data_IF_169471223567
#
_entry.id   IF_169471223567
#
_cell.length_a   1.000
_cell.length_b   1.000
_cell.length_c   1.000
_cell.angle_alpha   90.00
_cell.angle_beta   90.00
_cell.angle_gamma   90.00
#
_symmetry.space_group_name_H-M   'P 1'
#
loop_
_entity.id
_entity.type
_entity.pdbx_description
1 polymer ?
#
# COMPACT_ATOMS: atom_id res chain seq x y z
N UNK A 1 9.98 18.46 -20.68
CA UNK A 1 8.44 17.38 -20.59
C UNK A 1 8.76 16.22 -20.36
N UNK A 2 9.20 16.57 -18.63
CA UNK A 2 9.44 15.60 -17.80
C UNK A 2 8.09 15.18 -16.77
N UNK A 3 7.25 15.25 -17.35
CA UNK A 3 5.93 15.35 -16.30
C UNK A 3 5.29 14.26 -16.30
N UNK A 4 5.21 13.41 -17.07
CA UNK A 4 4.37 12.21 -17.71
C UNK A 4 5.23 11.23 -16.91
N UNK A 5 5.86 10.78 -16.84
CA UNK A 5 6.52 9.37 -15.93
C UNK A 5 5.99 9.56 -14.81
N UNK A 6 5.72 10.19 -13.70
CA UNK A 6 5.16 10.49 -11.82
C UNK A 6 4.01 9.83 -11.56
N UNK A 7 3.37 10.30 -13.16
CA UNK A 7 1.60 10.42 -12.60
C UNK A 7 1.34 8.39 -13.12
N UNK A 8 2.00 8.08 -14.12
CA UNK A 8 1.71 6.81 -14.63
C UNK A 8 2.46 5.69 -13.55
N UNK A 9 3.87 5.95 -12.65
CA UNK A 9 3.99 4.79 -11.97
C UNK A 9 3.44 5.41 -10.44
N UNK A 10 2.63 6.39 -10.45
CA UNK A 10 2.15 6.79 -8.93
C UNK A 10 0.82 5.77 -9.44
N UNK A 11 -0.11 5.62 -10.72
CA UNK A 11 -0.72 5.11 -10.74
C UNK A 11 -0.54 3.34 -10.59
N UNK A 12 0.18 3.16 -11.30
CA UNK A 12 0.76 1.52 -10.94
C UNK A 12 0.68 1.44 -9.84
N UNK A 13 1.80 2.52 -8.90
CA UNK A 13 2.05 1.61 -7.25
C UNK A 13 0.38 2.02 -6.88
N UNK A 14 -0.34 2.78 -7.16
CA UNK A 14 -1.62 2.43 -6.23
C UNK A 14 -2.31 1.29 -6.59
N UNK A 15 -2.54 0.83 -8.25
CA UNK A 15 -3.21 -0.05 -8.44
C UNK A 15 -2.34 -1.32 -7.59
N UNK A 16 -1.14 -0.92 -7.44
CA UNK A 16 -0.48 -2.25 -6.76
C UNK A 16 -0.67 -2.62 -5.41
N UNK A 17 -0.85 -1.22 -4.51
CA UNK A 17 -1.34 -1.03 -3.18
C UNK A 17 -2.37 -1.71 -3.13
N UNK A 18 -3.75 -1.57 -3.60
CA UNK A 18 -4.32 -1.62 -3.65
C UNK A 18 -5.26 -3.29 -3.71
N UNK A 19 -4.62 -3.49 -5.29
CA UNK A 19 -4.40 -5.33 -5.47
C UNK A 19 -3.60 -5.93 -3.61
N UNK A 20 -2.61 -5.38 -3.36
CA UNK A 20 -1.82 -6.02 -2.28
C UNK A 20 -2.80 -6.28 -0.99
N UNK A 21 -3.71 -5.08 -1.16
CA UNK A 21 -4.28 -4.93 0.25
C UNK A 21 -5.64 -6.12 0.04
N UNK A 22 -6.24 -6.22 -1.35
CA UNK A 22 -7.05 -7.02 -1.14
C UNK A 22 -6.91 -8.13 -1.37
N UNK A 23 -5.23 -8.71 -2.04
CA UNK A 23 -5.04 -9.94 -1.60
C UNK A 23 -4.69 -10.60 -0.30
N UNK A 24 -4.75 -9.21 0.26
CA UNK A 24 -4.18 -9.55 2.07
C UNK A 24 -5.77 -10.00 2.61
N UNK A 25 -6.23 -8.99 2.00
CA UNK A 25 -8.37 -9.37 2.77
C UNK A 25 -9.11 -10.86 2.15
N UNK A 26 -8.38 -11.37 1.18
CA UNK A 26 -8.77 -12.69 0.74
C UNK A 26 -7.77 -13.42 1.54
N UNK A 27 -6.63 -13.38 1.71
CA UNK A 27 -5.87 -14.34 2.55
C UNK A 27 -5.62 -14.16 3.96
N UNK A 28 -6.60 -13.37 4.40
CA UNK A 28 -6.69 -12.59 5.82
C UNK A 28 -7.16 -13.64 7.06
N UNK A 29 -7.44 -14.37 6.78
CA UNK A 29 -7.97 -16.02 7.31
C UNK A 29 -6.51 -16.87 7.74
N UNK A 30 -5.86 -16.52 6.61
CA UNK A 30 -3.99 -17.25 6.73
C UNK A 30 -2.95 -16.44 7.51
N UNK A 31 -3.31 -14.91 7.07
CA UNK A 31 -2.26 -13.79 7.70
C UNK A 31 -2.35 -13.34 9.24
N UNK A 32 -1.56 -13.32 9.81
CA UNK A 32 -1.33 -12.68 11.25
C UNK A 32 -1.53 -10.94 10.84
N UNK A 33 -2.30 -10.58 12.12
CA UNK A 33 -2.45 -9.01 11.97
C UNK A 33 -1.38 -8.50 11.98
N UNK A 34 -0.12 -9.17 12.40
CA UNK A 34 0.98 -8.23 11.77
C UNK A 34 1.62 -8.31 10.87
N UNK A 35 0.73 -7.99 10.19
CA UNK A 35 1.07 -7.58 8.58
C UNK A 35 0.94 -5.94 8.29
N UNK A 36 2.36 -5.68 7.93
CA UNK A 36 2.39 -4.12 7.26
C UNK A 36 2.99 -4.28 5.38
N UNK A 37 2.24 -3.12 5.30
CA UNK A 37 3.06 -2.88 3.87
C UNK A 37 3.99 -2.36 3.70
N UNK A 38 4.85 -2.50 3.38
CA UNK A 38 6.70 -1.95 3.68
C UNK A 38 6.47 -1.53 1.82
N UNK A 39 7.20 -0.22 2.07
CA UNK A 39 7.85 0.39 0.69
C UNK A 39 8.88 1.05 0.82
N UNK A 40 9.77 0.82 -0.36
CA UNK A 40 10.76 1.14 -0.37
C UNK A 40 11.09 2.50 -0.81
N UNK A 41 11.38 3.35 0.09
CA UNK A 41 11.92 4.96 -0.38
C UNK A 41 12.67 5.01 -1.64
N UNK A 42 13.56 4.34 -1.83
CA UNK A 42 14.61 4.02 -2.82
C UNK A 42 14.00 3.91 -4.78
N UNK A 43 13.56 2.51 -4.44
CA UNK A 43 13.02 1.43 -5.40
C UNK A 43 11.70 1.60 -5.64
N UNK A 44 10.89 2.34 -5.17
CA UNK A 44 9.47 1.94 -4.91
C UNK A 44 8.56 0.92 -4.83
N UNK A 45 9.60 0.06 -4.36
CA UNK A 45 9.21 -1.44 -4.65
C UNK A 45 8.32 -1.40 -3.09
N UNK A 46 6.57 -2.03 -3.32
CA UNK A 46 6.12 -2.61 -2.30
C UNK A 46 6.17 -4.13 -2.01
N UNK A 47 5.77 -4.37 -0.98
CA UNK A 47 5.86 -5.27 -0.34
C UNK A 47 4.65 -5.36 0.74
N UNK A 48 4.31 -6.50 1.35
CA UNK A 48 3.44 -7.13 2.23
C UNK A 48 4.60 -8.34 3.22
N UNK A 49 5.02 -8.09 4.12
CA UNK A 49 5.04 -8.69 5.67
C UNK A 49 5.05 -8.19 6.80
N UNK A 50 6.34 -8.73 7.94
CA UNK A 50 6.06 -8.47 8.94
C UNK A 50 6.62 -7.21 8.97
N UNK A 51 7.03 -5.92 10.09
CA UNK A 51 7.18 -5.27 10.54
C UNK A 51 8.69 -5.11 10.78
N UNK A 52 9.22 -6.85 11.19
CA UNK A 52 10.55 -7.26 11.51
C UNK A 52 11.57 -7.41 10.82
N UNK A 53 10.99 -7.75 9.05
CA UNK A 53 11.98 -8.38 8.23
C UNK A 53 11.85 -7.15 7.47
N UNK A 54 11.52 -5.67 7.81
CA UNK A 54 11.64 -4.32 6.80
C UNK A 54 13.09 -3.79 7.65
N UNK A 55 13.93 -3.49 7.21
CA UNK A 55 15.15 -2.87 7.26
C UNK A 55 15.10 -1.19 7.21
N UNK A 56 15.91 -0.68 7.98
CA UNK A 56 15.94 0.71 7.08
C UNK A 56 16.34 1.10 6.02
N UNK A 57 15.06 2.22 5.81
CA UNK A 57 14.96 2.61 3.87
C UNK A 57 13.85 2.00 3.82
N UNK A 58 13.03 1.19 4.31
CA UNK A 58 11.40 0.91 4.08
C UNK A 58 10.65 1.62 4.96
N UNK A 59 9.50 1.77 4.30
CA UNK A 59 8.89 2.80 5.08
C UNK A 59 7.68 1.56 5.60
N UNK A 60 6.93 1.36 6.47
CA UNK A 60 6.06 0.38 7.03
C UNK A 60 4.48 1.10 7.77
N UNK A 61 3.92 0.80 6.60
CA UNK A 61 2.53 1.11 6.72
C UNK A 61 1.61 -0.36 7.54
N UNK A 62 1.13 0.44 8.32
CA UNK A 62 -0.22 -0.73 8.88
C UNK A 62 -1.13 -1.15 8.08
N UNK A 63 -1.06 -2.38 7.77
CA UNK A 63 -2.56 -2.69 6.06
C UNK A 63 -3.42 -2.17 7.05
N UNK A 64 -3.84 -2.57 8.47
CA UNK A 64 -5.19 -2.47 9.08
C UNK A 64 -5.76 -0.93 8.47
N UNK A 65 -4.94 0.50 8.73
CA UNK A 65 -4.93 1.53 8.06
C UNK A 65 -5.02 2.11 6.91
N UNK A 66 -4.85 0.82 5.87
CA UNK A 66 -4.90 0.80 4.54
C UNK A 66 -6.46 -0.19 4.35
N UNK A 67 -7.20 -0.55 5.08
CA UNK A 67 -8.31 -1.26 5.04
C UNK A 67 -9.26 -0.24 5.49
N UNK A 68 -10.82 0.02 5.09
CA UNK A 68 -11.62 0.71 5.39
C UNK A 68 -12.75 -0.48 5.44
N UNK A 69 -13.25 -0.26 6.22
CA UNK A 69 -15.06 -0.99 6.08
C UNK A 69 -15.51 -0.73 5.35
N UNK A 70 -16.35 -1.24 4.60
CA UNK A 70 -17.31 -1.06 3.51
C UNK A 70 -18.59 -0.44 4.02
N UNK A 71 -19.00 0.16 3.71
CA UNK A 71 -20.59 0.61 4.21
C UNK A 71 -21.85 -0.11 3.24
N UNK A 72 -21.31 -0.48 2.33
CA UNK A 72 -22.54 -1.13 1.81
C UNK A 72 -22.53 -3.10 1.78
N UNK A 73 -21.26 -3.13 2.31
CA UNK A 73 -20.77 -4.72 2.34
C UNK A 73 -20.00 -4.54 3.53
N UNK A 74 -20.65 -5.46 4.69
CA UNK A 74 -19.78 -5.88 5.58
C UNK A 74 -18.70 -6.67 5.76
N UNK A 75 -17.97 -6.42 4.51
CA UNK A 75 -16.52 -6.95 4.53
C UNK A 75 -15.85 -5.82 4.34
N UNK A 76 -14.50 -5.82 4.03
CA UNK A 76 -13.53 -4.87 4.43
C UNK A 76 -12.83 -4.49 2.86
N UNK A 77 -12.39 -3.31 2.58
CA UNK A 77 -11.83 -3.02 1.09
C UNK A 77 -10.58 -2.32 1.46
N UNK A 78 -10.13 -2.20 0.68
CA UNK A 78 -8.99 -1.57 0.32
C UNK A 78 -8.95 0.32 0.09
N UNK A 79 -8.52 0.82 1.36
CA UNK A 79 -8.71 2.19 1.25
C UNK A 79 -8.00 2.60 0.66
N UNK A 80 -8.56 3.25 -0.65
CA UNK A 80 -7.86 3.93 -2.00
C UNK A 80 -7.67 5.28 -1.51
N UNK A 81 -8.21 5.71 -0.75
CA UNK A 81 -7.73 7.31 -0.42
C UNK A 81 -5.89 7.22 0.30
N UNK A 82 -6.24 6.54 1.42
CA UNK A 82 -4.69 6.17 2.29
C UNK A 82 -3.91 5.59 1.14
N UNK A 83 -3.84 4.27 0.54
CA UNK A 83 -3.11 4.28 -0.82
C UNK A 83 -2.74 4.94 -1.77
N UNK A 84 -3.57 5.61 -2.26
CA UNK A 84 -3.36 7.17 -2.82
C UNK A 84 -2.59 7.75 -2.11
N UNK A 85 -2.64 8.42 -0.96
CA UNK A 85 -2.03 9.69 0.05
C UNK A 85 -0.14 8.85 0.01
N UNK A 86 -0.70 7.55 0.29
CA UNK A 86 1.19 6.98 0.37
C UNK A 86 1.54 7.00 -1.06
N UNK A 87 1.12 6.33 -2.01
CA UNK A 87 1.81 6.48 -3.50
C UNK A 87 2.00 8.24 -3.64
N UNK A 88 1.23 9.09 -3.44
CA UNK A 88 1.57 10.31 -3.93
C UNK A 88 2.68 10.97 -2.75
N UNK A 89 2.90 10.43 -1.94
CA UNK A 89 4.06 10.86 -0.40
C UNK A 89 5.30 10.16 -1.37
N UNK A 90 5.09 9.38 -2.18
CA UNK A 90 6.59 8.65 -2.44
C UNK A 90 7.12 9.39 -4.03
N UNK A 91 5.81 10.07 -5.22
CA UNK A 91 6.33 10.42 -5.95
C UNK A 91 5.66 11.55 -6.17
N UNK A 92 5.00 12.55 -5.75
CA UNK A 92 5.00 13.87 -5.52
C UNK A 92 5.61 14.25 -4.40
N UNK A 93 7.17 13.80 -4.22
CA UNK A 93 8.35 14.66 -3.80
C UNK A 93 8.61 15.81 -4.22
N UNK A 94 7.79 17.58 -4.43
CA UNK A 94 8.39 18.45 -4.82
C UNK A 94 9.48 18.98 -4.11
#
# INVERSE_FOLDING_TARGET
>A
MSDYSSYTERDASNEALCNLVEEYLQEKDARSTDTVLAINAKTKKIELGHKTEFAAGWETYPIENLIRDNEENSGKEADIDATFEIASSFFFVC
#
